data_IF_988711676687
#
_entry.id   IF_988711676687
#
_cell.length_a   1.000
_cell.length_b   1.000
_cell.length_c   1.000
_cell.angle_alpha   90.00
_cell.angle_beta   90.00
_cell.angle_gamma   90.00
#
_symmetry.space_group_name_H-M   'P 1'
#
loop_
_entity.id
_entity.type
_entity.pdbx_description
1 polymer ?
#
# COMPACT_ATOMS: atom_id res chain seq x y z
N UNK A 1 -27.38 -30.97 30.53
CA UNK A 1 -27.02 -31.60 29.29
C UNK A 1 -26.30 -30.11 29.26
N UNK A 2 -24.77 -30.23 28.40
CA UNK A 2 -23.85 -29.06 28.70
C UNK A 2 -24.18 -27.84 27.40
N UNK A 3 -24.52 -27.14 27.47
CA UNK A 3 -23.85 -26.08 26.08
C UNK A 3 -22.88 -25.95 25.58
N UNK A 4 -22.63 -26.07 24.05
CA UNK A 4 -21.79 -25.85 23.34
C UNK A 4 -21.90 -24.48 22.76
N UNK A 5 -21.21 -23.80 23.34
CA UNK A 5 -20.48 -22.41 22.67
C UNK A 5 -19.37 -22.74 21.83
N UNK A 6 -19.48 -21.87 20.68
CA UNK A 6 -18.20 -21.48 20.32
C UNK A 6 -17.84 -22.06 19.29
N UNK A 7 -18.43 -21.87 18.12
CA UNK A 7 -17.70 -22.05 16.40
C UNK A 7 -17.57 -20.68 16.54
N UNK A 8 -16.54 -19.96 16.26
CA UNK A 8 -16.13 -18.77 15.71
C UNK A 8 -16.77 -19.08 14.11
N UNK A 9 -17.34 -18.19 13.70
CA UNK A 9 -17.76 -18.00 11.93
C UNK A 9 -16.53 -17.59 12.10
N UNK A 10 -15.54 -18.75 10.84
CA UNK A 10 -14.35 -18.31 10.30
C UNK A 10 -15.35 -17.49 9.15
N UNK A 11 -15.64 -16.21 9.25
CA UNK A 11 -15.73 -15.23 8.14
C UNK A 11 -14.86 -15.26 6.95
N UNK A 12 -15.63 -15.29 5.59
CA UNK A 12 -15.21 -15.25 4.46
C UNK A 12 -14.08 -14.44 4.32
N UNK A 13 -14.16 -13.44 5.18
CA UNK A 13 -12.71 -12.44 5.58
C UNK A 13 -12.02 -12.74 6.28
N UNK A 14 -11.84 -14.10 7.17
CA UNK A 14 -10.70 -14.29 7.92
C UNK A 14 -9.50 -15.34 7.05
N UNK A 15 -10.44 -15.82 5.73
CA UNK A 15 -10.19 -16.89 5.00
C UNK A 15 -9.03 -16.22 3.46
N UNK A 16 -9.88 -14.82 3.50
CA UNK A 16 -9.09 -13.97 2.65
C UNK A 16 -8.07 -13.55 3.16
N UNK A 17 -7.88 -13.24 4.54
CA UNK A 17 -6.63 -12.43 5.25
C UNK A 17 -5.99 -13.31 5.53
N UNK A 18 -6.01 -14.85 5.46
CA UNK A 18 -4.68 -15.46 5.48
C UNK A 18 -4.10 -15.92 4.76
N UNK A 19 -4.99 -15.64 3.26
CA UNK A 19 -4.45 -15.66 1.29
C UNK A 19 -3.13 -14.92 1.81
N UNK A 20 -4.02 -13.44 1.84
CA UNK A 20 -3.27 -12.30 1.87
C UNK A 20 -1.90 -12.50 2.71
N UNK A 21 -1.60 -12.58 4.10
CA UNK A 21 -0.91 -12.64 5.18
C UNK A 21 0.25 -13.85 4.38
N UNK A 22 -0.25 -14.97 4.22
CA UNK A 22 0.84 -15.64 3.38
C UNK A 22 1.38 -15.27 1.96
N UNK A 23 0.94 -14.89 1.28
CA UNK A 23 1.35 -14.04 0.00
C UNK A 23 2.59 -13.30 -0.23
N UNK A 24 1.78 -12.05 1.38
CA UNK A 24 2.72 -11.23 2.36
C UNK A 24 4.48 -12.03 2.35
N UNK A 25 4.04 -12.64 3.18
CA UNK A 25 5.36 -13.63 3.64
C UNK A 25 6.21 -14.31 2.71
N UNK A 26 5.44 -14.62 1.91
CA UNK A 26 6.21 -15.34 0.71
C UNK A 26 7.06 -13.96 -0.22
N UNK A 27 6.41 -12.77 -0.31
CA UNK A 27 7.44 -11.67 -1.20
C UNK A 27 8.83 -11.12 0.29
N UNK A 28 8.07 -11.78 1.63
CA UNK A 28 9.94 -11.59 2.51
C UNK A 28 10.36 -12.42 2.16
N UNK A 29 10.38 -13.83 1.64
CA UNK A 29 11.54 -14.84 0.97
C UNK A 29 11.76 -14.40 0.19
N UNK A 30 11.21 -14.03 -0.96
CA UNK A 30 12.36 -13.11 -2.17
C UNK A 30 13.30 -12.65 -2.52
N UNK A 31 13.91 -12.26 -3.13
CA UNK A 31 14.86 -11.57 -3.69
C UNK A 31 14.11 -10.36 -3.80
N UNK A 32 14.93 -8.86 -3.39
CA UNK A 32 14.05 -7.79 -3.94
C UNK A 32 13.88 -7.83 -5.34
N UNK A 33 14.53 -7.97 -6.11
CA UNK A 33 14.47 -7.91 -7.29
C UNK A 33 13.29 -8.46 -7.72
N UNK A 34 13.16 -10.50 -7.58
CA UNK A 34 11.96 -11.24 -7.78
C UNK A 34 10.85 -10.18 -7.26
N UNK A 35 10.61 -10.07 -6.12
CA UNK A 35 9.88 -9.00 -5.29
C UNK A 35 9.07 -8.34 -6.34
N UNK A 36 9.88 -7.33 -6.63
CA UNK A 36 9.26 -6.45 -7.67
C UNK A 36 8.48 -6.87 -9.19
N UNK A 37 9.38 -7.79 -9.69
CA UNK A 37 9.49 -8.11 -11.14
C UNK A 37 8.11 -9.18 -10.80
N UNK A 38 7.52 -9.77 -9.36
CA UNK A 38 6.30 -10.70 -8.90
C UNK A 38 5.54 -9.22 -9.18
N UNK A 39 5.62 -8.13 -8.41
CA UNK A 39 4.67 -7.43 -8.34
C UNK A 39 4.36 -6.70 -9.54
N UNK A 40 5.34 -6.52 -10.19
CA UNK A 40 4.60 -6.20 -12.11
C UNK A 40 3.77 -6.67 -12.78
N UNK A 41 4.84 -8.55 -12.54
CA UNK A 41 3.45 -8.83 -13.16
C UNK A 41 2.06 -8.98 -12.54
N UNK A 42 1.78 -9.04 -11.30
CA UNK A 42 0.79 -8.82 -10.53
C UNK A 42 -0.21 -8.19 -11.63
N UNK A 43 0.67 -6.96 -11.42
CA UNK A 43 -0.10 -5.48 -11.60
C UNK A 43 -0.52 -5.13 -13.38
N UNK A 44 0.59 -5.94 -14.14
CA UNK A 44 0.31 -6.83 -15.99
C UNK A 44 -1.09 -7.70 -16.01
N UNK A 45 -0.73 -8.35 -15.43
CA UNK A 45 -2.39 -9.57 -15.15
C UNK A 45 -3.69 -8.73 -15.12
N UNK A 46 -3.63 -8.10 -13.99
CA UNK A 46 -5.06 -7.02 -13.25
C UNK A 46 -4.57 -6.18 -12.34
N UNK A 47 -4.49 -4.88 -13.47
CA UNK A 47 -4.06 -4.15 -12.54
C UNK A 47 -5.26 -3.37 -11.11
N UNK A 48 -6.51 -3.47 -11.49
CA UNK A 48 -7.51 -2.80 -10.89
C UNK A 48 -7.64 -4.28 -9.63
N UNK A 49 -7.80 -5.46 -9.87
CA UNK A 49 -7.86 -6.46 -9.19
C UNK A 49 -6.85 -6.97 -8.19
N UNK A 50 -5.26 -6.65 -8.43
CA UNK A 50 -4.18 -7.07 -7.65
C UNK A 50 -3.99 -5.44 -7.06
N UNK A 51 -4.59 -4.48 -7.21
CA UNK A 51 -3.52 -2.99 -6.63
C UNK A 51 -3.60 -3.29 -4.93
N UNK A 52 -4.58 -3.95 -4.48
CA UNK A 52 -4.91 -3.67 -3.10
C UNK A 52 -3.38 -4.56 -2.76
N UNK A 53 -3.83 -5.96 -2.99
CA UNK A 53 -2.97 -6.94 -2.91
C UNK A 53 -1.38 -6.34 -2.78
N UNK A 54 -0.82 -5.73 -4.08
CA UNK A 54 0.41 -5.19 -4.52
C UNK A 54 0.19 -4.36 -3.65
N UNK A 55 -0.23 -2.88 -3.08
CA UNK A 55 0.09 -2.25 -1.88
C UNK A 55 0.44 -2.54 -0.83
N UNK A 56 -0.87 -4.07 -0.12
CA UNK A 56 -0.13 -4.31 0.93
C UNK A 56 1.16 -4.93 1.15
N UNK A 57 1.58 -5.87 0.13
CA UNK A 57 2.95 -6.20 -0.22
C UNK A 57 3.37 -5.55 -0.22
N UNK A 58 4.03 -4.44 -0.60
CA UNK A 58 4.42 -3.04 -0.73
C UNK A 58 4.94 -2.32 0.29
N UNK A 59 3.79 -2.58 1.21
CA UNK A 59 4.09 -1.80 2.84
C UNK A 59 4.61 -2.57 3.45
N UNK A 60 4.57 -3.85 3.68
CA UNK A 60 5.03 -4.89 4.78
C UNK A 60 6.26 -5.08 4.37
N UNK A 61 6.89 -5.20 2.85
CA UNK A 61 8.04 -5.68 2.25
C UNK A 61 8.72 -4.32 2.31
N UNK A 62 8.29 -3.12 2.73
CA UNK A 62 8.68 -1.33 2.05
C UNK A 62 10.26 -1.19 2.64
N UNK A 63 10.62 -1.85 3.52
CA UNK A 63 11.76 -1.58 4.35
C UNK A 63 13.09 -2.83 3.30
N UNK A 64 12.66 -3.56 2.45
CA UNK A 64 13.45 -4.93 1.58
C UNK A 64 13.60 -4.09 0.31
N UNK A 65 12.14 -3.48 -0.05
CA UNK A 65 12.18 -3.23 -1.40
C UNK A 65 12.74 -2.40 -1.88
N UNK A 66 12.47 -1.29 -0.60
CA UNK A 66 13.06 0.32 -0.94
C UNK A 66 11.92 1.19 -1.57
N UNK A 67 11.18 2.54 -0.68
CA UNK A 67 9.91 3.13 -1.31
C UNK A 67 10.27 3.39 -2.85
N UNK A 68 11.30 3.67 -2.96
CA UNK A 68 11.75 4.38 -4.21
C UNK A 68 11.54 3.54 -5.26
N UNK A 69 11.59 1.94 -5.39
CA UNK A 69 11.67 0.87 -6.11
C UNK A 69 9.80 0.96 -6.28
N UNK A 70 9.08 0.75 -5.05
CA UNK A 70 7.85 0.55 -4.98
C UNK A 70 6.91 2.04 -5.91
N UNK A 71 7.67 3.23 -5.69
CA UNK A 71 7.07 4.23 -6.21
C UNK A 71 7.11 4.50 -8.14
N UNK A 72 8.47 3.86 -8.31
CA UNK A 72 8.86 3.87 -9.97
C UNK A 72 8.09 2.84 -10.23
N UNK A 73 7.23 1.88 -9.84
CA UNK A 73 6.67 0.80 -10.14
C UNK A 73 5.59 0.98 -10.26
N UNK A 74 4.72 1.71 -9.35
CA UNK A 74 3.43 2.14 -9.32
C UNK A 74 3.33 3.39 -10.21
N UNK A 75 4.52 4.50 -10.94
CA UNK A 75 4.74 4.90 -11.52
C UNK A 75 4.39 4.45 -12.79
N UNK A 76 5.50 3.57 -13.17
CA UNK A 76 5.62 2.85 -14.86
C UNK A 76 4.09 1.95 -15.30
N UNK A 77 3.24 2.08 -14.02
CA UNK A 77 1.89 1.50 -14.36
C UNK A 77 0.42 2.88 -14.66
N UNK A 78 1.01 4.00 -14.58
CA UNK A 78 0.59 5.27 -14.00
C UNK A 78 -0.37 4.78 -13.03
N UNK A 79 -0.49 4.05 -11.86
CA UNK A 79 -0.91 3.58 -11.14
C UNK A 79 -1.35 4.58 -9.83
N UNK A 80 -1.96 5.58 -10.17
CA UNK A 80 -1.62 7.05 -9.29
C UNK A 80 -2.62 6.61 -7.85
N UNK A 81 -3.68 5.89 -8.07
CA UNK A 81 -4.27 5.35 -6.46
C UNK A 81 -3.32 4.05 -6.01
N UNK A 82 -3.04 3.60 -6.78
CA UNK A 82 -1.76 2.45 -5.76
C UNK A 82 -0.87 3.24 -5.25
N UNK A 83 -0.24 4.56 -5.78
CA UNK A 83 1.04 5.57 -5.11
C UNK A 83 -0.13 6.02 -4.07
N UNK A 84 -1.06 6.10 -4.33
CA UNK A 84 -1.53 6.68 -3.06
C UNK A 84 -2.42 5.91 -1.63
N UNK A 85 -2.36 5.21 -1.85
CA UNK A 85 -2.57 3.68 -0.88
C UNK A 85 -1.31 3.72 -0.34
N UNK A 86 -0.07 3.18 -1.01
CA UNK A 86 1.16 2.91 -0.39
C UNK A 86 2.04 4.02 0.28
N UNK A 87 1.70 5.39 -0.35
CA UNK A 87 2.58 6.33 0.09
C UNK A 87 1.41 6.73 1.31
N UNK A 88 -0.02 6.36 1.22
CA UNK A 88 -0.59 6.69 2.53
C UNK A 88 -0.50 6.55 3.86
N UNK A 89 -0.36 4.89 3.59
CA UNK A 89 0.60 4.23 4.87
C UNK A 89 1.92 4.51 5.07
N UNK A 90 2.20 4.82 4.30
CA UNK A 90 4.57 5.38 4.53
C UNK A 90 4.15 6.74 5.63
N UNK A 91 3.41 7.58 4.70
CA UNK A 91 3.50 9.07 5.40
C UNK A 91 3.31 9.10 6.51
N UNK A 92 2.85 8.23 7.15
CA UNK A 92 2.36 8.09 8.73
C UNK A 92 3.77 7.82 9.59
N UNK A 93 4.80 7.39 8.72
CA UNK A 93 6.02 6.92 9.63
C UNK A 93 7.06 7.61 9.78
N UNK A 94 7.26 8.78 8.25
CA UNK A 94 8.22 9.45 7.81
C UNK A 94 7.81 10.79 7.22
N UNK A 95 8.51 12.23 7.27
CA UNK A 95 8.24 13.33 7.59
C UNK A 95 8.94 13.77 6.10
N UNK A 96 9.21 12.97 5.11
CA UNK A 96 10.48 13.32 4.00
C UNK A 96 9.21 14.19 2.77
N UNK A 97 9.67 15.55 2.78
CA UNK A 97 9.46 16.29 1.80
C UNK A 97 8.99 15.94 0.46
N UNK A 98 9.78 15.33 -0.28
CA UNK A 98 9.67 14.75 -1.54
C UNK A 98 8.59 13.58 -1.79
N UNK A 99 8.16 12.49 -0.90
CA UNK A 99 7.23 11.64 -0.70
C UNK A 99 5.99 12.41 -0.30
N UNK A 100 6.24 13.42 0.31
CA UNK A 100 4.85 14.29 0.77
C UNK A 100 3.81 15.09 -0.86
N UNK A 101 4.71 15.03 -1.49
CA UNK A 101 4.96 15.85 -2.62
C UNK A 101 4.57 14.94 -3.95
N UNK A 102 5.05 13.58 -3.93
CA UNK A 102 4.36 12.96 -4.91
C UNK A 102 2.96 11.77 -4.04
N UNK A 103 2.91 12.08 -3.30
CA UNK A 103 1.31 11.88 -2.14
C UNK A 103 0.52 12.64 -2.62
N UNK A 104 0.48 13.88 -2.35
CA UNK A 104 -0.38 15.16 -2.95
C UNK A 104 -0.46 14.85 -4.07
N UNK A 105 0.34 14.62 -5.22
CA UNK A 105 0.18 15.25 -7.09
C UNK A 105 -1.08 13.78 -7.36
N UNK A 106 -0.07 12.13 -6.26
CA UNK A 106 -1.10 11.60 -6.56
C UNK A 106 -2.68 11.46 -6.74
N UNK A 107 -3.03 12.42 -4.91
CA UNK A 107 -4.06 11.99 -4.63
C UNK A 107 -4.88 13.37 -5.41
N UNK A 108 -4.44 14.12 -5.95
CA UNK A 108 -5.07 15.17 -7.35
C UNK A 108 -5.22 14.64 -8.34
N UNK A 109 -4.43 13.78 -8.63
CA UNK A 109 -4.83 13.19 -9.84
C UNK A 109 -5.88 12.20 -10.05
N UNK A 110 -6.11 11.63 -8.66
CA UNK A 110 -7.37 10.51 -8.18
C UNK A 110 -8.64 10.92 -7.87
N UNK A 111 -8.32 12.69 -7.70
CA UNK A 111 -9.85 13.41 -7.29
C UNK A 111 -9.96 13.47 -6.01
N UNK A 112 -9.00 12.90 -4.90
CA UNK A 112 -9.58 13.08 -3.50
C UNK A 112 -8.97 14.01 -3.10
N UNK A 113 -9.24 15.27 -3.35
CA UNK A 113 -8.88 16.85 -3.58
C UNK A 113 -9.45 17.10 -1.27
N UNK A 114 -10.58 15.98 -0.73
CA UNK A 114 -10.44 16.34 0.58
C UNK A 114 -9.17 16.09 1.75
N UNK A 115 -8.08 14.68 1.18
CA UNK A 115 -6.90 14.45 1.96
C UNK A 115 -5.90 15.16 1.41
N UNK A 116 -5.93 15.84 -0.23
CA UNK A 116 -4.92 17.09 0.04
C UNK A 116 -4.65 18.14 0.33
N UNK A 117 -6.25 18.78 0.87
CA UNK A 117 -5.99 20.06 1.51
C UNK A 117 -5.92 19.78 3.13
N UNK A 118 -6.19 18.58 3.51
CA UNK A 118 -5.97 18.04 5.08
C UNK A 118 -4.66 18.12 5.25
N UNK A 119 -3.78 17.53 4.66
CA UNK A 119 -2.52 16.90 4.17
C UNK A 119 -1.50 18.34 4.01
N UNK A 120 -1.70 18.81 3.36
CA UNK A 120 -1.32 20.17 2.65
C UNK A 120 -1.67 21.27 3.80
N UNK A 121 -2.50 21.46 4.71
CA UNK A 121 -2.54 22.49 5.80
C UNK A 121 -1.76 21.88 7.23
N UNK A 122 -1.53 20.70 7.21
CA UNK A 122 -0.85 19.74 8.55
C UNK A 122 0.89 20.38 7.81
N UNK A 123 1.01 20.13 6.74
CA UNK A 123 2.57 20.33 6.54
C UNK A 123 2.89 21.59 6.21
N UNK A 124 1.68 22.92 6.01
CA UNK A 124 2.18 24.54 5.92
C UNK A 124 2.07 24.71 7.63
N UNK A 125 1.42 23.98 8.38
CA UNK A 125 1.98 24.03 9.59
C UNK A 125 2.85 23.59 10.54
N UNK A 126 3.49 22.53 10.45
CA UNK A 126 4.78 21.95 10.38
C UNK A 126 6.14 22.78 10.07
N UNK A 127 6.15 23.50 8.89
CA UNK A 127 7.00 24.54 8.95
C UNK A 127 7.02 25.84 9.14
N UNK A 128 6.20 26.46 10.04
CA UNK A 128 5.59 27.50 10.43
C UNK A 128 6.07 27.30 12.15
N UNK A 129 6.77 26.45 12.87
CA UNK A 129 7.03 26.12 14.15
C UNK A 129 8.51 26.01 13.80
#
# INVERSE_FOLDING_TARGET
MSQMEGGCPIDYNTIADLFLQSLVEFFGTLSREWALECMKNLLLVNLRGNLQITVQAANENSEQLGIDACIRLFQQFKSYEGLYFFLGSYLSSRLDPDIHFKYIEGAAKTGQIKDVKHRSLLWSNVRRG
#
